data_IF_821653613481
#
_entry.id   IF_821653613481
#
_cell.length_a   1.000
_cell.length_b   1.000
_cell.length_c   1.000
_cell.angle_alpha   90.00
_cell.angle_beta   90.00
_cell.angle_gamma   90.00
#
_symmetry.space_group_name_H-M   'P 1'
#
loop_
_entity.id
_entity.type
_entity.pdbx_description
1 polymer ?
#
# COMPACT_ATOMS: atom_id res chain seq x y z
N UNK A 1 -17.34 15.92 -14.46
CA UNK A 1 -17.75 14.99 -13.49
C UNK A 1 -16.82 15.80 -12.56
N UNK A 2 -15.81 16.79 -12.80
CA UNK A 2 -14.85 17.54 -11.84
C UNK A 2 -13.92 16.52 -11.16
N UNK A 3 -13.03 15.37 -11.91
CA UNK A 3 -12.22 14.54 -11.09
C UNK A 3 -11.11 15.57 -11.77
N UNK A 4 -9.55 15.34 -10.68
CA UNK A 4 -8.77 15.73 -10.49
C UNK A 4 -7.23 15.02 -10.46
N UNK A 5 -7.75 13.77 -9.73
CA UNK A 5 -6.81 12.85 -10.17
C UNK A 5 -6.95 11.67 -10.06
N UNK A 6 -5.79 10.80 -10.78
CA UNK A 6 -6.03 9.26 -11.27
C UNK A 6 -4.98 8.73 -9.99
N UNK A 7 -5.56 8.00 -9.66
CA UNK A 7 -4.44 6.70 -8.77
C UNK A 7 -4.72 5.36 -9.51
N UNK A 8 -3.46 5.47 -10.07
CA UNK A 8 -3.20 3.91 -11.32
C UNK A 8 -2.61 2.53 -10.49
N UNK A 9 -2.83 1.85 -9.72
CA UNK A 9 -2.26 0.44 -10.03
C UNK A 9 -1.21 0.07 -10.34
N UNK A 10 -0.06 0.16 -10.28
CA UNK A 10 1.47 -0.30 -11.36
C UNK A 10 2.30 -0.98 -10.65
N UNK A 11 2.24 -1.31 -9.15
CA UNK A 11 3.22 -2.14 -8.50
C UNK A 11 1.90 -3.48 -8.04
N UNK A 12 1.11 -4.31 -8.57
CA UNK A 12 0.20 -4.95 -8.06
C UNK A 12 0.76 -6.51 -7.09
N UNK A 13 1.74 -7.10 -7.75
CA UNK A 13 2.39 -8.35 -7.13
C UNK A 13 3.98 -8.63 -7.47
N UNK A 14 4.83 -7.76 -6.61
CA UNK A 14 6.08 -7.21 -6.71
C UNK A 14 6.64 -7.51 -8.24
N UNK A 15 5.53 -6.94 -8.98
CA UNK A 15 6.09 -6.29 -10.47
C UNK A 15 5.65 -4.95 -10.50
N UNK A 16 5.84 -4.77 -11.83
CA UNK A 16 5.73 -3.25 -12.75
C UNK A 16 4.95 -3.35 -13.96
N UNK A 17 3.74 -2.68 -13.60
CA UNK A 17 3.31 -2.00 -14.98
C UNK A 17 4.31 -0.91 -15.60
N UNK A 18 5.28 -0.40 -15.53
CA UNK A 18 6.87 0.44 -15.93
C UNK A 18 7.57 -0.08 -15.91
N UNK A 19 8.69 0.96 -16.94
CA UNK A 19 9.85 0.08 -16.89
C UNK A 19 11.21 0.06 -15.31
N UNK A 20 11.19 -0.69 -14.69
CA UNK A 20 11.71 -0.77 -13.66
C UNK A 20 12.86 -1.87 -13.23
N UNK A 21 14.37 -1.41 -12.79
CA UNK A 21 15.65 -2.11 -13.19
C UNK A 21 15.27 -2.82 -11.58
N UNK A 22 14.56 -2.65 -10.81
CA UNK A 22 14.44 -3.85 -9.54
C UNK A 22 12.83 -5.09 -9.90
N UNK A 23 12.33 -4.56 -10.71
CA UNK A 23 10.95 -5.84 -10.77
C UNK A 23 10.78 -5.76 -12.41
N UNK A 24 10.26 -7.43 -12.13
CA UNK A 24 10.02 -7.89 -13.56
C UNK A 24 8.57 -6.82 -14.09
N UNK A 25 8.59 -6.83 -15.54
CA UNK A 25 7.34 -6.51 -15.99
C UNK A 25 5.80 -7.43 -15.44
N UNK A 26 4.81 -7.24 -15.33
CA UNK A 26 3.74 -7.73 -14.49
C UNK A 26 3.08 -8.46 -15.85
N UNK A 27 2.73 -9.28 -15.45
CA UNK A 27 2.03 -10.30 -16.18
C UNK A 27 0.74 -9.56 -16.75
N UNK A 28 -0.21 -8.68 -15.75
CA UNK A 28 -0.74 -7.81 -16.60
C UNK A 28 -0.35 -7.00 -17.74
N UNK A 29 0.43 -6.80 -17.85
CA UNK A 29 0.55 -5.84 -19.22
C UNK A 29 0.54 -6.95 -20.66
N UNK A 30 1.11 -8.80 -20.91
CA UNK A 30 1.58 -9.38 -21.10
C UNK A 30 0.77 -10.75 -21.36
N UNK A 31 0.56 -10.98 -19.95
CA UNK A 31 -0.45 -12.29 -19.33
C UNK A 31 1.26 -13.19 -18.76
N UNK A 32 2.10 -13.00 -19.23
CA UNK A 32 3.31 -13.44 -18.92
C UNK A 32 4.12 -12.58 -17.78
N UNK A 33 4.33 -12.87 -16.42
CA UNK A 33 5.17 -11.97 -15.56
C UNK A 33 6.83 -11.83 -16.40
N UNK A 34 7.38 -10.73 -16.36
CA UNK A 34 8.37 -10.52 -16.83
C UNK A 34 9.09 -9.89 -18.63
N UNK A 35 7.96 -10.41 -18.98
CA UNK A 35 7.77 -10.69 -20.37
C UNK A 35 7.34 -8.55 -20.60
N UNK A 36 8.37 -7.91 -21.62
CA UNK A 36 8.51 -6.63 -21.82
C UNK A 36 7.29 -6.29 -23.21
N UNK A 37 6.27 -5.85 -22.44
CA UNK A 37 5.39 -5.14 -23.23
C UNK A 37 5.49 -4.56 -24.50
N UNK A 38 6.37 -4.04 -24.68
CA UNK A 38 7.56 -3.34 -26.17
C UNK A 38 7.12 -1.28 -25.77
N UNK A 39 6.04 -0.95 -24.74
CA UNK A 39 5.67 0.22 -24.48
C UNK A 39 5.61 0.18 -22.95
N UNK A 40 5.69 1.75 -22.59
CA UNK A 40 5.97 1.92 -20.83
C UNK A 40 4.51 2.14 -20.72
N UNK A 41 3.48 1.70 -19.79
CA UNK A 41 2.10 1.96 -19.34
C UNK A 41 2.39 3.20 -18.62
N UNK A 42 3.13 3.27 -17.72
CA UNK A 42 2.68 3.78 -16.56
C UNK A 42 3.15 5.73 -18.08
N UNK A 43 4.12 5.68 -17.96
CA UNK A 43 4.43 7.30 -19.06
C UNK A 43 3.20 7.51 -19.67
N UNK A 44 2.48 6.14 -20.38
CA UNK A 44 1.20 6.89 -21.21
C UNK A 44 0.49 7.04 -20.38
N UNK A 45 0.09 6.50 -19.19
CA UNK A 45 -1.23 6.89 -18.27
C UNK A 45 -0.61 8.34 -17.64
N UNK A 46 0.45 8.57 -17.40
CA UNK A 46 1.42 10.06 -16.67
C UNK A 46 0.93 10.88 -18.07
N UNK A 47 1.38 10.75 -18.83
CA UNK A 47 1.26 11.52 -20.20
C UNK A 47 -0.68 12.06 -20.56
N UNK A 48 -0.88 10.67 -20.80
CA UNK A 48 -2.29 11.39 -21.04
C UNK A 48 -3.74 11.65 -19.73
N UNK A 49 -3.13 11.82 -18.55
CA UNK A 49 -3.11 12.44 -17.78
C UNK A 49 -2.99 13.79 -17.54
N UNK A 50 -1.77 13.95 -17.29
CA UNK A 50 -0.92 15.09 -17.62
C UNK A 50 -1.95 16.05 -18.33
N UNK A 51 -2.19 15.73 -19.61
CA UNK A 51 -2.56 16.48 -21.02
C UNK A 51 -4.31 17.04 -21.22
N UNK A 52 -5.13 16.01 -19.77
CA UNK A 52 -6.35 16.47 -19.39
C UNK A 52 -6.63 17.28 -17.90
N UNK A 53 -5.04 18.21 -17.28
CA UNK A 53 -5.14 18.43 -16.30
C UNK A 53 -5.40 17.83 -15.10
N UNK A 54 -5.26 16.23 -15.43
CA UNK A 54 -5.29 15.44 -14.05
C UNK A 54 -4.20 15.24 -13.61
N UNK A 55 -4.01 15.01 -12.35
CA UNK A 55 -2.85 14.21 -11.90
C UNK A 55 -3.07 12.49 -11.63
N UNK A 56 -1.79 12.12 -11.22
CA UNK A 56 -1.73 11.00 -11.34
C UNK A 56 -0.85 10.15 -9.85
N UNK A 57 -1.51 9.33 -9.42
CA UNK A 57 -0.32 9.08 -8.34
C UNK A 57 -0.41 7.54 -8.34
N UNK A 58 1.22 6.99 -8.28
CA UNK A 58 1.24 5.70 -8.49
C UNK A 58 0.75 4.86 -7.11
N UNK A 59 -0.70 3.95 -7.82
CA UNK A 59 -0.30 2.46 -6.81
C UNK A 59 0.19 1.69 -6.34
N UNK A 60 0.95 1.86 -5.53
CA UNK A 60 1.87 0.26 -5.23
C UNK A 60 1.09 -0.67 -3.86
N UNK A 61 0.88 -1.77 -4.21
CA UNK A 61 1.21 -3.04 -3.13
C UNK A 61 2.38 -3.65 -2.58
N UNK A 62 2.25 -3.11 -1.64
CA UNK A 62 3.93 -2.78 -1.12
C UNK A 62 4.48 -4.48 -1.08
N UNK A 63 3.67 -5.50 -0.49
CA UNK A 63 3.95 -6.93 0.28
C UNK A 63 3.47 -7.74 -0.77
N UNK A 64 2.57 -7.68 -1.31
CA UNK A 64 1.94 -9.08 -2.16
C UNK A 64 2.76 -9.47 -3.45
N UNK A 65 3.45 -10.47 -3.47
CA UNK A 65 4.25 -11.14 -4.80
C UNK A 65 3.29 -12.07 -5.33
N UNK A 66 1.90 -12.70 -4.95
CA UNK A 66 1.01 -13.21 -5.52
C UNK A 66 0.17 -13.63 -4.93
N UNK A 67 -1.12 -13.20 -5.16
CA UNK A 67 -2.65 -13.53 -4.47
C UNK A 67 -3.14 -14.88 -4.09
N UNK A 68 -2.70 -15.64 -5.18
CA UNK A 68 -3.61 -17.13 -5.78
C UNK A 68 -2.32 -17.99 -6.55
N UNK A 69 -2.75 -19.45 -6.68
CA UNK A 69 -1.67 -19.64 -7.73
C UNK A 69 -2.20 -19.79 -9.09
N UNK A 70 -2.88 -18.57 -9.25
CA UNK A 70 -3.19 -18.20 -10.72
C UNK A 70 -2.71 -16.59 -10.68
N UNK A 71 -2.71 -15.75 -10.01
CA UNK A 71 -2.33 -14.36 -9.73
C UNK A 71 -1.02 -14.10 -9.11
N UNK A 72 0.29 -13.82 -10.07
CA UNK A 72 0.02 -14.38 -11.58
C UNK A 72 0.59 -16.30 -11.63
N UNK A 73 0.41 -16.38 -12.77
CA UNK A 73 0.35 -18.22 -13.06
C UNK A 73 1.77 -18.52 -12.73
N UNK A 74 3.11 -17.80 -13.08
CA UNK A 74 4.13 -18.07 -13.09
C UNK A 74 4.72 -16.47 -12.58
N UNK A 75 5.72 -17.05 -11.93
CA UNK A 75 6.64 -16.03 -11.54
C UNK A 75 7.51 -16.05 -12.15
N UNK A 76 8.30 -14.70 -12.64
CA UNK A 76 9.75 -14.41 -13.59
C UNK A 76 10.40 -15.06 -12.40
N UNK A 77 12.13 -15.19 -13.07
CA UNK A 77 13.08 -15.72 -12.78
C UNK A 77 13.55 -14.59 -11.45
N UNK A 78 13.43 -13.22 -11.93
CA UNK A 78 13.86 -12.22 -11.12
C UNK A 78 12.29 -11.49 -10.46
N UNK A 79 11.37 -12.31 -10.12
CA UNK A 79 10.61 -11.81 -9.15
C UNK A 79 11.25 -12.15 -7.93
N UNK A 80 10.99 -11.51 -6.59
CA UNK A 80 11.48 -11.29 -5.18
C UNK A 80 11.49 -12.91 -4.58
N UNK A 81 10.35 -13.70 -5.08
CA UNK A 81 10.11 -14.62 -3.92
C UNK A 81 10.73 -15.48 -4.56
N UNK A 82 11.49 -15.55 -6.04
CA UNK A 82 12.34 -16.33 -6.51
C UNK A 82 14.33 -16.06 -6.38
N UNK A 83 14.43 -14.78 -6.12
CA UNK A 83 16.24 -14.48 -5.72
C UNK A 83 16.04 -14.41 -4.35
N UNK A 84 14.94 -13.44 -3.37
CA UNK A 84 15.12 -13.92 -1.81
C UNK A 84 14.16 -13.97 -1.44
N UNK A 85 13.78 -16.01 -1.29
CA UNK A 85 13.12 -16.61 -0.91
C UNK A 85 13.20 -16.34 0.91
N UNK A 86 13.70 -16.34 1.66
CA UNK A 86 14.18 -16.24 3.02
C UNK A 86 13.48 -14.92 3.15
N UNK A 87 13.08 -13.98 2.50
CA UNK A 87 11.84 -12.01 2.63
C UNK A 87 10.56 -12.88 2.52
N UNK A 88 10.25 -14.60 1.96
CA UNK A 88 9.02 -14.60 1.23
C UNK A 88 8.25 -15.42 2.89
N UNK A 89 7.19 -15.06 2.86
CA UNK A 89 6.19 -15.95 3.20
C UNK A 89 4.80 -16.11 2.77
N UNK A 90 4.46 -17.35 3.16
CA UNK A 90 3.06 -18.17 2.70
C UNK A 90 1.52 -17.68 3.05
N UNK A 91 0.89 -17.84 2.62
CA UNK A 91 -0.67 -17.31 3.13
C UNK A 91 -1.60 -18.17 2.12
N UNK A 92 -2.12 -19.39 2.76
CA UNK A 92 -3.04 -20.32 1.76
C UNK A 92 -2.26 -19.89 0.30
N UNK A 93 -2.47 -19.91 -1.01
CA UNK A 93 -2.19 -19.68 -1.98
C UNK A 93 -1.05 -18.54 -2.29
N UNK A 94 -1.40 -17.63 -1.29
CA UNK A 94 -0.56 -16.11 -1.78
C UNK A 94 1.04 -16.34 -1.00
N UNK A 95 1.88 -15.28 -1.84
CA UNK A 95 3.13 -15.17 -1.37
C UNK A 95 3.18 -13.47 -1.09
N UNK A 96 3.89 -13.37 0.03
CA UNK A 96 4.36 -11.97 0.64
C UNK A 96 5.19 -11.84 1.15
N UNK A 97 6.06 -10.71 0.71
CA UNK A 97 7.34 -10.11 1.70
C UNK A 97 6.82 -10.08 3.35
N UNK A 98 7.78 -11.03 3.85
CA UNK A 98 7.41 -10.88 5.84
C UNK A 98 7.45 -9.27 6.14
N UNK A 99 6.53 -8.72 6.67
CA UNK A 99 6.74 -7.21 6.77
C UNK A 99 7.81 -7.31 7.83
N UNK A 100 8.14 -8.28 8.73
CA UNK A 100 9.05 -8.44 9.78
C UNK A 100 10.57 -8.69 9.28
N UNK A 101 10.72 -8.24 8.10
CA UNK A 101 12.22 -8.26 7.59
C UNK A 101 12.83 -6.68 6.82
N UNK A 102 13.68 -5.87 7.79
CA UNK A 102 13.94 -4.89 7.16
C UNK A 102 14.29 -4.61 5.99
N UNK A 103 14.95 -5.87 5.06
CA UNK A 103 15.30 -5.59 3.99
C UNK A 103 14.27 -5.49 3.00
N UNK A 104 13.77 -6.09 3.30
CA UNK A 104 12.36 -6.72 2.61
C UNK A 104 11.77 -4.98 2.68
N UNK A 105 11.74 -4.59 3.22
CA UNK A 105 10.50 -3.01 3.19
C UNK A 105 11.84 -2.17 2.68
N UNK A 106 13.29 -2.32 2.71
CA UNK A 106 13.81 -1.24 2.38
C UNK A 106 14.08 -1.45 0.70
N UNK A 107 13.75 -3.28 0.26
CA UNK A 107 13.81 -3.11 -1.28
C UNK A 107 11.85 -2.63 -2.16
N UNK A 108 11.02 -2.29 -0.52
CA UNK A 108 10.36 -1.94 -0.93
C UNK A 108 10.13 -0.31 -1.22
N UNK A 109 10.98 0.47 -0.61
CA UNK A 109 11.03 1.82 -0.29
C UNK A 109 12.13 2.15 -1.55
N UNK A 110 13.04 1.48 -1.95
CA UNK A 110 13.75 1.18 -2.87
C UNK A 110 13.10 1.88 -4.62
N UNK A 111 11.95 1.12 -4.55
CA UNK A 111 10.79 0.95 -5.56
C UNK A 111 9.92 2.54 -5.80
N UNK A 112 9.81 2.82 -4.34
CA UNK A 112 9.20 4.31 -4.19
C UNK A 112 10.14 5.09 -5.35
N UNK A 113 11.80 4.64 -4.09
CA UNK A 113 12.55 5.90 -4.67
C UNK A 113 12.66 5.85 -6.37
N UNK A 114 12.54 4.60 -6.84
CA UNK A 114 12.84 4.03 -8.66
C UNK A 114 11.62 4.98 -9.21
N UNK A 115 10.20 5.15 -8.43
CA UNK A 115 9.33 5.40 -9.17
C UNK A 115 8.88 7.61 -9.41
N UNK A 116 9.25 7.50 -8.00
CA UNK A 116 9.62 9.43 -8.18
C UNK A 116 10.63 10.07 -8.61
N UNK A 117 11.78 9.03 -9.10
CA UNK A 117 12.89 9.79 -9.64
C UNK A 117 12.64 9.77 -11.07
N UNK A 118 12.22 8.35 -11.91
CA UNK A 118 12.37 8.01 -13.27
C UNK A 118 10.62 8.69 -14.02
N UNK A 119 9.84 8.76 -12.75
CA UNK A 119 8.30 8.87 -13.68
C UNK A 119 7.89 10.63 -12.75
N UNK A 120 6.96 11.41 -13.95
CA UNK A 120 6.57 12.42 -13.80
C UNK A 120 5.12 11.85 -13.12
N UNK A 121 5.43 10.85 -11.56
CA UNK A 121 3.95 11.04 -10.87
C UNK A 121 3.43 11.91 -10.28
N UNK A 122 2.78 12.43 -9.29
CA UNK A 122 2.08 13.60 -8.67
C UNK A 122 2.17 13.18 -7.38
N UNK A 123 2.30 11.73 -7.02
CA UNK A 123 2.12 11.05 -5.68
C UNK A 123 2.69 9.36 -6.05
N UNK A 124 2.62 8.75 -4.38
CA UNK A 124 2.78 7.63 -4.54
C UNK A 124 1.14 7.30 -3.72
N UNK A 125 0.52 5.95 -3.94
CA UNK A 125 -0.47 5.52 -3.20
C UNK A 125 -0.19 4.02 -2.65
N UNK A 126 -0.51 3.88 -1.21
CA UNK A 126 -0.30 2.45 -1.13
C UNK A 126 -1.70 2.08 -0.49
N UNK A 127 -2.36 1.24 -0.60
CA UNK A 127 -3.53 0.01 -0.13
C UNK A 127 -3.41 -0.41 1.09
N UNK A 128 -4.64 -0.97 1.12
CA UNK A 128 -4.13 -1.42 2.98
C UNK A 128 -3.83 -3.34 3.81
N UNK A 129 -2.92 -3.60 2.35
CA UNK A 129 -2.55 -5.01 2.65
C UNK A 129 -0.94 -4.81 3.08
N UNK A 130 -1.14 -4.93 4.38
CA UNK A 130 0.36 -4.99 5.29
C UNK A 130 0.74 -6.57 5.46
N UNK A 131 -0.07 -6.68 6.90
CA UNK A 131 0.42 -8.04 6.98
C UNK A 131 -0.28 -8.74 6.65
N UNK A 132 -0.53 -10.07 5.98
CA UNK A 132 -1.81 -10.57 5.35
C UNK A 132 -2.01 -12.06 5.98
N UNK A 133 -1.47 -12.18 7.59
CA UNK A 133 -2.05 -12.56 8.58
C UNK A 133 -2.18 -12.52 9.86
N UNK A 134 -3.04 -13.10 11.08
CA UNK A 134 -2.62 -12.18 12.43
C UNK A 134 -1.49 -13.57 12.79
N UNK A 135 -1.45 -14.69 11.96
CA UNK A 135 -0.85 -15.58 12.73
C UNK A 135 0.58 -15.27 13.52
N UNK A 136 0.66 -15.81 14.92
CA UNK A 136 1.90 -15.48 15.09
C UNK A 136 2.80 -16.19 14.26
N UNK A 137 3.02 -17.45 14.09
CA UNK A 137 3.95 -18.04 13.00
C UNK A 137 4.50 -17.54 12.37
N UNK A 138 3.83 -16.19 11.75
CA UNK A 138 4.26 -15.88 10.20
C UNK A 138 5.95 -15.11 10.78
N UNK A 139 6.01 -14.59 11.84
CA UNK A 139 7.26 -13.46 11.58
C UNK A 139 7.67 -13.95 13.49
N UNK A 140 7.78 -15.20 14.20
CA UNK A 140 7.47 -15.73 14.92
C UNK A 140 9.40 -15.32 15.60
N UNK A 141 10.22 -15.77 14.54
CA UNK A 141 11.94 -15.75 14.67
C UNK A 141 12.16 -14.46 14.63
N UNK A 142 11.87 -13.48 13.76
CA UNK A 142 11.81 -12.01 13.81
C UNK A 142 11.46 -11.44 15.27
N UNK A 143 10.19 -11.99 15.40
CA UNK A 143 9.49 -11.57 17.23
C UNK A 143 10.62 -11.67 18.40
N UNK A 144 11.02 -12.30 18.07
CA UNK A 144 11.91 -13.07 18.89
C UNK A 144 13.03 -13.25 19.25
N UNK A 145 13.61 -12.57 18.02
CA UNK A 145 15.16 -11.79 17.99
C UNK A 145 14.82 -10.24 18.03
N UNK A 146 13.98 -9.93 18.22
CA UNK A 146 13.07 -8.24 18.35
C UNK A 146 13.23 -8.10 20.28
N UNK A 147 13.19 -9.03 20.91
CA UNK A 147 13.26 -8.48 22.41
C UNK A 147 11.70 -7.93 22.56
N UNK A 148 11.10 -7.74 21.53
CA UNK A 148 9.84 -6.91 22.06
C UNK A 148 9.01 -7.73 23.09
N UNK A 149 8.18 -7.42 23.27
CA UNK A 149 7.25 -8.33 24.83
C UNK A 149 5.85 -7.89 23.96
N UNK A 150 5.35 -7.19 23.35
CA UNK A 150 4.16 -7.29 22.30
C UNK A 150 4.41 -7.56 21.17
N UNK A 151 3.79 -8.63 20.18
CA UNK A 151 3.72 -8.91 18.86
C UNK A 151 2.52 -7.72 18.04
N UNK A 152 1.51 -7.62 18.95
CA UNK A 152 1.16 -6.95 18.08
C UNK A 152 1.48 -5.09 17.73
N UNK A 153 2.01 -4.76 18.78
CA UNK A 153 2.42 -3.39 19.33
C UNK A 153 4.45 -3.68 17.89
N UNK A 154 4.54 -4.21 18.36
CA UNK A 154 5.86 -4.47 17.16
C UNK A 154 5.59 -4.57 15.87
N UNK A 155 4.20 -5.38 15.15
CA UNK A 155 3.75 -5.31 13.99
C UNK A 155 3.77 -4.16 13.46
N UNK A 156 3.22 -3.36 14.70
CA UNK A 156 2.45 -1.68 14.02
C UNK A 156 3.50 -0.95 14.05
N UNK A 157 4.97 -1.38 14.42
CA UNK A 157 5.90 -0.68 14.49
C UNK A 157 6.86 -0.80 13.24
N UNK A 158 6.61 -2.34 12.78
CA UNK A 158 6.84 -2.28 11.74
C UNK A 158 6.55 -1.75 10.56
N UNK A 159 5.33 -2.04 10.68
CA UNK A 159 4.17 -1.42 9.09
C UNK A 159 4.41 0.30 9.04
N UNK A 160 4.50 0.86 10.22
CA UNK A 160 4.64 2.46 10.60
C UNK A 160 6.04 2.63 10.12
N UNK A 161 7.06 2.23 10.24
CA UNK A 161 8.49 2.10 9.90
C UNK A 161 8.32 1.52 7.96
N UNK A 162 7.94 1.10 7.84
CA UNK A 162 7.49 0.82 6.14
C UNK A 162 6.89 2.16 5.35
N UNK A 163 5.85 2.53 6.49
CA UNK A 163 4.80 3.70 5.66
C UNK A 163 5.46 4.94 5.56
N UNK A 164 6.58 5.01 6.78
CA UNK A 164 7.63 6.27 7.74
C UNK A 164 8.34 6.45 6.43
N UNK A 165 8.84 5.10 5.97
CA UNK A 165 10.31 5.64 4.70
C UNK A 165 9.78 5.63 3.77
N UNK A 166 8.84 5.31 3.11
CA UNK A 166 8.42 5.54 2.18
C UNK A 166 7.80 6.60 1.75
N UNK A 167 7.37 7.57 2.66
CA UNK A 167 6.74 9.06 2.95
C UNK A 167 8.33 9.65 2.87
N UNK A 168 9.64 9.36 3.42
CA UNK A 168 10.56 10.03 3.32
C UNK A 168 10.97 10.14 1.79
N UNK A 169 11.34 8.95 1.75
CA UNK A 169 11.69 8.44 -0.09
C UNK A 169 11.12 9.46 -1.15
N UNK A 170 9.66 9.55 -0.95
CA UNK A 170 9.28 10.86 -1.65
C UNK A 170 8.97 12.05 -1.30
N UNK A 171 9.41 12.44 -0.05
CA UNK A 171 9.68 13.91 0.31
C UNK A 171 10.94 14.40 -0.21
N UNK A 172 11.91 13.37 -0.09
CA UNK A 172 13.34 13.42 -0.21
C UNK A 172 13.39 13.76 -1.93
N UNK A 173 12.88 12.99 -2.75
CA UNK A 173 12.88 12.86 -3.99
C UNK A 173 12.07 14.61 -4.71
N UNK A 174 11.22 15.11 -4.46
CA UNK A 174 10.20 15.78 -4.28
C UNK A 174 9.28 16.20 -2.94
N UNK A 175 9.13 17.50 -2.33
CA UNK A 175 8.36 18.05 -1.04
C UNK A 175 7.11 18.34 -1.89
N UNK A 176 7.01 18.18 -3.01
CA UNK A 176 5.48 19.07 -3.53
C UNK A 176 4.74 17.31 -3.70
N UNK A 177 5.42 16.48 -4.26
CA UNK A 177 4.69 14.84 -4.54
C UNK A 177 3.64 14.70 -2.96
N UNK A 178 3.07 13.70 -3.30
CA UNK A 178 2.00 13.49 -2.13
C UNK A 178 2.30 11.69 -2.03
N UNK A 179 2.48 11.52 -0.80
CA UNK A 179 1.92 10.10 -0.08
C UNK A 179 0.81 9.89 0.60
N UNK A 180 0.45 9.16 0.26
CA UNK A 180 -1.10 8.82 0.69
C UNK A 180 -1.16 7.17 1.21
N UNK A 181 -2.01 6.85 1.58
CA UNK A 181 -2.33 5.51 2.00
C UNK A 181 -4.10 5.02 2.40
N UNK A 182 -4.59 4.13 1.60
CA UNK A 182 -5.71 3.55 1.41
C UNK A 182 -6.14 2.89 2.34
N UNK A 183 -6.61 2.59 3.89
CA UNK A 183 -6.57 2.01 4.82
C UNK A 183 -8.00 1.22 4.52
N UNK A 184 -7.93 0.21 5.18
CA UNK A 184 -9.99 -0.23 5.62
C UNK A 184 -10.78 0.47 5.74
N UNK A 185 -11.69 0.61 5.81
CA UNK A 185 -12.96 1.35 6.57
C UNK A 185 -12.97 1.08 7.62
N UNK A 186 -12.98 -0.15 8.26
CA UNK A 186 -12.88 -0.24 9.85
C UNK A 186 -11.17 -0.18 10.18
N UNK A 187 -11.40 0.82 11.55
CA UNK A 187 -10.16 1.20 11.91
C UNK A 187 -9.69 0.28 12.85
N UNK A 188 -11.11 -0.59 13.24
CA UNK A 188 -10.16 -1.76 14.25
C UNK A 188 -9.56 -3.17 13.30
N UNK A 189 -9.88 -2.72 12.29
CA UNK A 189 -9.24 -4.34 11.24
C UNK A 189 -7.80 -3.83 10.55
N UNK A 190 -7.82 -2.47 10.81
CA UNK A 190 -6.47 -1.92 10.81
C UNK A 190 -5.39 -1.83 11.74
N UNK A 191 -6.00 -1.23 12.40
CA UNK A 191 -5.31 -1.80 14.29
C UNK A 191 -4.88 -3.07 14.35
N UNK A 192 -5.96 -4.19 14.54
CA UNK A 192 -5.78 -5.43 14.94
C UNK A 192 -5.37 -6.49 13.70
N UNK A 193 -5.99 -6.30 12.61
CA UNK A 193 -5.11 -7.83 11.45
C UNK A 193 -4.32 -6.72 10.50
N UNK A 194 -4.35 -5.69 10.11
CA UNK A 194 -2.93 -5.14 9.02
C UNK A 194 -2.48 -4.45 9.74
N UNK A 195 -2.38 -4.13 10.71
CA UNK A 195 -1.37 -3.74 12.45
C UNK A 195 -1.19 -2.14 11.81
N UNK A 196 -2.08 -1.55 11.50
CA UNK A 196 -1.63 -0.30 11.00
C UNK A 196 -2.48 0.95 11.63
N UNK A 197 -1.42 1.62 12.29
CA UNK A 197 -2.23 2.79 12.95
C UNK A 197 -2.64 4.15 12.92
N UNK A 198 -3.59 3.77 12.33
CA UNK A 198 -4.10 4.83 11.32
C UNK A 198 -4.41 6.46 12.37
N UNK A 199 -4.84 5.72 13.33
CA UNK A 199 -5.07 7.31 14.56
C UNK A 199 -3.79 7.63 14.39
N UNK A 200 -2.50 6.98 14.65
CA UNK A 200 -1.07 7.92 14.89
C UNK A 200 -0.82 8.23 13.83
N UNK A 201 -0.89 7.76 12.28
CA UNK A 201 -0.80 8.27 11.10
C UNK A 201 -1.61 9.57 10.92
N UNK A 202 -2.69 9.82 11.54
CA UNK A 202 -3.64 10.91 11.35
C UNK A 202 -3.02 11.99 12.06
N UNK A 203 -2.46 11.63 13.15
CA UNK A 203 -2.21 12.66 13.90
C UNK A 203 -0.79 13.51 14.37
N UNK A 204 0.08 12.33 13.16
CA UNK A 204 0.91 12.64 13.39
C UNK A 204 1.88 13.74 12.36
N UNK A 205 2.67 14.80 12.81
CA UNK A 205 2.85 15.99 12.13
C UNK A 205 4.25 16.16 12.21
N UNK A 206 4.71 17.14 10.97
CA UNK A 206 6.27 17.50 11.21
C UNK A 206 7.32 16.72 10.69
N UNK A 207 8.66 16.26 11.33
CA UNK A 207 9.41 14.88 11.47
C UNK A 207 9.00 14.03 11.56
N UNK A 208 7.33 13.66 12.10
CA UNK A 208 7.00 12.72 12.53
C UNK A 208 5.75 12.60 11.49
N UNK A 209 5.54 13.15 10.75
CA UNK A 209 4.69 12.88 9.44
C UNK A 209 4.64 11.49 8.88
N UNK A 210 4.14 10.73 8.47
CA UNK A 210 4.17 9.21 7.73
C UNK A 210 3.49 9.09 6.65
N UNK A 211 2.43 10.25 6.29
CA UNK A 211 1.50 10.52 5.28
C UNK A 211 1.01 11.86 5.01
N UNK A 212 0.77 12.20 3.74
CA UNK A 212 -0.06 13.78 3.71
C UNK A 212 -1.73 13.54 3.76
N UNK A 213 -1.92 12.28 3.39
CA UNK A 213 -3.38 12.02 3.36
C UNK A 213 -3.77 10.46 3.38
N UNK A 214 -4.92 10.08 4.06
CA UNK A 214 -5.64 9.06 3.95
C UNK A 214 -6.70 8.90 3.22
N UNK A 215 -7.08 7.91 2.77
CA UNK A 215 -8.18 7.26 2.10
C UNK A 215 -9.15 5.74 2.29
N UNK A 216 -9.68 6.39 3.81
CA UNK A 216 -10.21 4.71 3.97
C UNK A 216 -11.38 3.90 2.76
N UNK A 217 -11.14 3.00 2.81
CA UNK A 217 -12.27 2.33 1.84
C UNK A 217 -13.83 2.32 2.48
N UNK A 218 -14.27 3.23 2.12
CA UNK A 218 -15.51 3.72 2.72
C UNK A 218 -16.83 2.64 1.50
N UNK A 219 -16.80 1.29 1.74
CA UNK A 219 -17.20 0.67 0.36
C UNK A 219 -18.69 0.18 0.75
N UNK A 220 -19.05 0.29 1.70
CA UNK A 220 -20.70 0.30 2.15
C UNK A 220 -21.45 1.29 1.91
N UNK A 221 -22.85 1.49 1.76
CA UNK A 221 -24.09 2.62 1.41
C UNK A 221 -24.51 3.14 2.53
N UNK A 222 -25.16 3.66 2.11
CA UNK A 222 -26.23 4.38 3.48
C UNK A 222 -26.84 3.18 3.84
N UNK A 223 -27.19 2.86 5.05
CA UNK A 223 -28.57 2.20 6.03
C UNK A 223 -27.77 0.26 5.48
N UNK A 224 -26.83 0.30 5.54
CA UNK A 224 -25.93 -0.96 5.59
C UNK A 224 -25.75 -1.66 6.87
N UNK A 225 -26.38 -2.76 6.66
CA UNK A 225 -26.41 -3.43 7.70
C UNK A 225 -25.63 -4.79 8.17
N UNK A 226 -24.71 -5.36 9.10
CA UNK A 226 -24.27 -6.14 9.21
C UNK A 226 -24.89 -7.51 9.58
N UNK A 227 -25.31 -8.79 10.01
CA UNK A 227 -25.92 -9.72 10.04
C UNK A 227 -26.01 -9.51 11.38
N UNK A 228 -25.18 -9.06 12.08
CA UNK A 228 -25.63 -9.01 13.63
C UNK A 228 -26.60 -8.05 14.04
N UNK A 229 -26.87 -7.18 12.60
CA UNK A 229 -28.09 -5.78 12.60
C UNK A 229 -27.31 -4.94 13.35
N UNK A 230 -26.08 -4.36 13.83
CA UNK A 230 -25.30 -3.18 13.66
C UNK A 230 -25.23 -2.34 12.49
N UNK A 231 -25.52 -1.58 12.03
CA UNK A 231 -25.22 -0.21 11.14
C UNK A 231 -23.49 0.34 11.15
N UNK A 232 -22.86 0.22 12.35
CA UNK A 232 -22.14 0.95 12.40
C UNK A 232 -20.83 1.48 11.48
N UNK A 233 -21.20 0.56 10.21
CA UNK A 233 -20.51 0.52 8.86
C UNK A 233 -21.24 0.79 7.94
N UNK A 234 -22.53 1.14 8.04
CA UNK A 234 -23.12 2.29 7.24
C UNK A 234 -22.77 3.53 7.18
N UNK A 235 -22.30 4.04 5.65
CA UNK A 235 -21.80 5.09 5.46
C UNK A 235 -21.85 6.53 6.16
N UNK A 236 -23.15 6.95 6.85
CA UNK A 236 -23.56 7.76 7.82
C UNK A 236 -23.22 7.46 8.71
N UNK A 237 -22.49 6.81 8.96
CA UNK A 237 -21.87 6.30 10.46
C UNK A 237 -20.83 5.96 10.66
N UNK A 238 -19.97 5.25 9.90
CA UNK A 238 -18.84 4.86 9.74
C UNK A 238 -17.86 6.66 9.01
N UNK A 239 -18.40 7.33 8.40
CA UNK A 239 -17.87 8.46 7.99
C UNK A 239 -17.07 9.57 9.46
N UNK A 240 -18.26 9.94 9.79
CA UNK A 240 -18.81 10.51 10.96
C UNK A 240 -17.61 10.06 12.23
N UNK A 241 -16.82 8.93 12.31
CA UNK A 241 -15.86 7.62 13.03
C UNK A 241 -14.55 8.12 12.66
N UNK A 242 -14.22 8.60 11.34
CA UNK A 242 -13.55 8.80 10.71
C UNK A 242 -13.36 10.55 11.21
N UNK A 243 -14.32 11.52 10.84
CA UNK A 243 -13.94 12.54 11.34
C UNK A 243 -13.81 12.87 12.31
N UNK A 244 -14.01 12.13 12.57
CA UNK A 244 -13.98 12.65 14.69
C UNK A 244 -12.08 11.91 15.05
N UNK A 245 -11.77 11.35 14.58
CA UNK A 245 -10.23 10.89 14.74
C UNK A 245 -9.32 12.35 14.70
N UNK A 246 -8.36 12.58 15.98
CA UNK A 246 -7.31 13.17 15.41
C UNK A 246 -6.75 13.79 14.40
N UNK A 247 -6.20 14.76 14.16
CA UNK A 247 -5.85 14.81 12.79
C UNK A 247 -4.82 16.22 12.82
N UNK A 248 -3.51 15.91 12.21
CA UNK A 248 -2.64 17.08 11.83
C UNK A 248 -3.37 17.80 10.57
N UNK A 249 -2.54 19.24 11.09
CA UNK A 249 -3.36 20.29 9.57
C UNK A 249 -3.17 19.87 8.46
N UNK A 250 -1.79 19.40 8.53
CA UNK A 250 -1.07 19.12 7.10
C UNK A 250 -1.54 17.69 6.30
N UNK A 251 -2.17 16.88 7.27
CA UNK A 251 -2.83 15.64 6.73
C UNK A 251 -4.38 15.75 6.23
N UNK A 252 -4.60 14.91 4.96
CA UNK A 252 -5.83 15.41 4.60
C UNK A 252 -6.51 13.86 5.18
N UNK A 253 -7.87 13.82 4.80
CA UNK A 253 -8.56 12.71 4.98
C UNK A 253 -9.45 12.73 3.92
N UNK A 254 -9.81 12.02 2.91
CA UNK A 254 -10.10 11.50 2.12
C UNK A 254 -11.14 9.93 2.01
N UNK A 255 -12.29 9.51 1.73
CA UNK A 255 -13.32 8.64 1.13
C UNK A 255 -13.36 7.91 -0.03
N UNK A 256 -12.69 6.52 0.20
CA UNK A 256 -12.58 5.62 -0.68
C UNK A 256 -13.98 5.57 -1.09
N UNK A 257 -15.18 5.47 -1.82
CA UNK A 257 -16.16 4.65 -2.38
C UNK A 257 -16.29 3.51 -3.41
N UNK A 258 -17.06 3.08 -3.05
CA UNK A 258 -17.14 1.50 -4.20
C UNK A 258 -18.24 2.38 -5.58
N UNK A 259 -17.73 1.91 -6.56
CA UNK A 259 -18.60 2.27 -7.74
C UNK A 259 -19.68 1.49 -8.22
#
# INVERSE_FOLDING_TARGET
IGLNTVIAQVRPFGDALYRSTLFPWSHLCTGVQGQDPGFDPLDVLITEAHSRGLSLEAWVNPYRLRSSAKMPPALAENNLANVHPEWVCAVGEGLYLNPAIPEAADYVVQGVAELVQNYAVDGIHFDDYFYPTTDAALDAAQFAASGAGDLAAWRRQNVTALVKAAHDAVKAADATLRFGVSPQGNPDNDLGQQYSDVKAWLAAEGENAVVDYLCPQIYWGCGYTLQSGSTRFAFENIVPEWLAMPRAASTALYFGLGA
#
